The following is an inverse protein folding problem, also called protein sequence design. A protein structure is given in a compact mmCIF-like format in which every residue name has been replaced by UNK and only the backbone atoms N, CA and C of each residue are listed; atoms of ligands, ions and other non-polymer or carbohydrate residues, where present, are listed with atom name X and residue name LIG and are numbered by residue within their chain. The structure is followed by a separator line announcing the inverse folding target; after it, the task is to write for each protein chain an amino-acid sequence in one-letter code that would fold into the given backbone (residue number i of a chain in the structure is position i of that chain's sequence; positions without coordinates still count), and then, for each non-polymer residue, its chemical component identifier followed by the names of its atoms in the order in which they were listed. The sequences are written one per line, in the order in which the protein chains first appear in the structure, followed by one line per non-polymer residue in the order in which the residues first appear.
data_IF_403399469112
#
_entry.id   IF_403399469112
#
_cell.length_a   1.000
_cell.length_b   1.000
_cell.length_c   1.000
_cell.angle_alpha   90.00
_cell.angle_beta   90.00
_cell.angle_gamma   90.00
#
_symmetry.space_group_name_H-M   'P 1'
#
loop_
_entity.id
_entity.type
_entity.pdbx_description
1 polymer ?
#
# COMPACT_ATOMS: atom_id res chain seq x y z
N UNK A 1 10.73 48.60 -34.38
CA UNK A 1 10.95 47.14 -34.39
C UNK A 1 11.71 46.59 -32.80
N UNK A 2 12.26 47.26 -32.54
CA UNK A 2 13.07 47.59 -31.36
C UNK A 2 11.83 47.25 -29.70
N UNK A 3 10.95 48.18 -29.84
CA UNK A 3 10.10 48.03 -29.17
C UNK A 3 8.95 46.61 -28.79
N UNK A 4 8.59 46.53 -29.91
CA UNK A 4 7.88 45.25 -30.19
C UNK A 4 8.82 43.55 -29.49
N UNK A 5 10.01 44.06 -29.80
CA UNK A 5 10.81 42.70 -29.24
C UNK A 5 11.24 43.25 -28.09
N UNK A 6 11.31 44.07 -27.14
CA UNK A 6 10.99 44.31 -25.67
C UNK A 6 10.34 43.45 -24.84
N UNK A 7 8.53 44.21 -25.79
CA UNK A 7 7.61 43.54 -25.08
C UNK A 7 7.28 41.83 -25.15
N UNK A 8 7.79 41.98 -26.22
CA UNK A 8 8.08 39.84 -26.70
C UNK A 8 9.01 39.19 -25.07
N UNK A 9 9.70 39.60 -24.97
CA UNK A 9 10.66 39.55 -23.98
C UNK A 9 10.46 39.68 -22.71
N UNK A 10 10.03 40.75 -22.28
CA UNK A 10 9.04 41.22 -21.10
C UNK A 10 7.85 40.12 -20.94
N UNK A 11 6.99 39.82 -21.94
CA UNK A 11 5.87 38.63 -21.68
C UNK A 11 7.20 37.18 -21.43
N UNK A 12 7.77 36.76 -21.87
CA UNK A 12 8.35 35.95 -21.91
C UNK A 12 8.73 35.64 -20.55
N UNK A 13 9.66 36.64 -19.78
CA UNK A 13 10.23 36.70 -18.24
C UNK A 13 8.44 36.89 -17.68
N UNK A 14 7.88 37.18 -17.50
CA UNK A 14 6.69 37.19 -17.13
C UNK A 14 5.98 35.90 -16.63
N UNK A 15 6.11 35.08 -17.64
CA UNK A 15 6.01 33.42 -17.52
C UNK A 15 6.52 33.02 -17.08
N UNK A 16 7.88 33.14 -16.62
CA UNK A 16 8.65 32.32 -16.41
C UNK A 16 8.76 33.12 -14.61
N UNK A 17 8.60 34.16 -14.16
CA UNK A 17 9.00 34.19 -12.85
C UNK A 17 6.91 33.82 -12.16
N UNK A 18 6.10 33.26 -13.24
CA UNK A 18 5.08 32.60 -12.38
C UNK A 18 5.26 31.06 -12.10
N UNK A 19 6.49 30.83 -12.92
CA UNK A 19 7.06 28.94 -12.89
C UNK A 19 7.05 28.68 -11.04
N UNK A 20 7.60 29.20 -10.56
CA UNK A 20 7.86 29.02 -9.25
C UNK A 20 6.21 29.29 -8.72
N UNK A 21 5.43 30.07 -8.77
CA UNK A 21 4.08 30.34 -8.36
C UNK A 21 3.43 29.11 -8.68
N UNK A 22 3.42 28.46 -10.00
CA UNK A 22 2.74 27.55 -10.32
C UNK A 22 3.39 25.83 -9.55
N UNK A 23 4.62 26.04 -9.66
CA UNK A 23 5.24 25.53 -8.83
C UNK A 23 5.07 24.92 -7.39
N UNK A 24 5.17 26.66 -7.08
CA UNK A 24 4.57 26.13 -5.47
C UNK A 24 2.73 25.67 -5.33
N UNK A 25 2.04 26.14 -6.28
CA UNK A 25 0.68 25.93 -6.67
C UNK A 25 0.46 24.02 -6.38
N UNK A 26 1.52 23.54 -7.40
CA UNK A 26 0.96 22.29 -8.11
C UNK A 26 2.01 21.35 -6.30
N UNK A 27 2.86 21.88 -5.60
CA UNK A 27 3.61 21.12 -4.74
C UNK A 27 2.27 21.30 -3.13
N UNK A 28 1.67 22.35 -3.39
CA UNK A 28 0.69 22.46 -1.89
C UNK A 28 -0.41 21.19 -2.57
N UNK A 29 -0.20 19.95 -2.26
CA UNK A 29 -1.45 18.56 -2.88
C UNK A 29 -2.38 18.68 -2.03
N UNK A 30 -2.58 19.48 -0.79
CA UNK A 30 -4.20 19.42 -0.61
C UNK A 30 -4.83 20.29 -0.84
N UNK A 31 -4.90 21.03 -1.81
CA UNK A 31 -5.59 21.83 -2.36
C UNK A 31 -5.45 21.81 -4.03
N UNK A 32 -4.60 20.85 -4.31
CA UNK A 32 -4.57 19.99 -5.99
C UNK A 32 -5.98 20.32 -6.55
N UNK A 33 -6.21 20.32 -7.87
CA UNK A 33 -7.31 19.46 -8.49
C UNK A 33 -7.78 18.11 -8.25
N UNK A 34 -6.70 17.41 -7.86
CA UNK A 34 -6.75 16.08 -7.87
C UNK A 34 -7.34 15.83 -6.30
N UNK A 35 -7.10 16.42 -5.62
CA UNK A 35 -8.26 16.16 -4.53
C UNK A 35 -9.40 16.51 -4.23
N UNK A 36 -9.69 17.66 -5.35
CA UNK A 36 -10.91 17.79 -5.48
C UNK A 36 -11.98 16.94 -6.37
N UNK A 37 -11.14 16.08 -7.60
CA UNK A 37 -11.24 15.12 -8.44
C UNK A 37 -11.85 13.82 -7.65
N UNK A 38 -10.59 13.51 -6.29
CA UNK A 38 -11.21 12.65 -5.43
C UNK A 38 -12.25 13.13 -4.30
N UNK A 39 -12.66 13.51 -3.88
CA UNK A 39 -13.88 14.12 -3.20
C UNK A 39 -14.95 13.91 -3.98
N UNK A 40 -14.89 14.15 -5.41
CA UNK A 40 -15.92 13.37 -6.46
C UNK A 40 -16.48 12.48 -6.61
N UNK A 41 -15.37 12.00 -6.53
CA UNK A 41 -14.95 10.16 -6.80
C UNK A 41 -15.23 9.82 -5.39
N UNK A 42 -15.23 10.02 -4.41
CA UNK A 42 -15.17 9.54 -2.92
C UNK A 42 -17.25 9.78 -2.79
N UNK A 43 -17.59 10.92 -3.33
CA UNK A 43 -18.44 10.99 -3.08
C UNK A 43 -19.84 10.14 -3.93
N UNK A 44 -19.09 9.86 -5.55
CA UNK A 44 -20.08 8.74 -6.51
C UNK A 44 -19.60 7.74 -5.86
N UNK A 45 -18.93 7.34 -5.41
CA UNK A 45 -18.90 6.01 -4.65
C UNK A 45 -19.55 5.32 -3.58
N UNK A 46 -20.02 6.47 -3.15
CA UNK A 46 -20.88 6.52 -1.59
C UNK A 46 -22.63 5.69 -2.25
N UNK A 47 -23.16 6.55 -3.25
CA UNK A 47 -23.87 5.89 -4.37
C UNK A 47 -23.92 4.65 -5.30
N UNK A 48 -22.71 4.61 -5.55
CA UNK A 48 -22.67 3.25 -6.22
C UNK A 48 -23.56 2.35 -6.16
N UNK A 49 -24.21 1.99 -6.71
CA UNK A 49 -24.91 0.06 -6.16
C UNK A 49 -23.97 -0.77 -7.26
N UNK A 50 -24.42 -2.08 -6.45
CA UNK A 50 -23.79 -3.19 -7.48
C UNK A 50 -21.88 -3.69 -7.47
N UNK A 51 -21.76 -2.71 -6.28
CA UNK A 51 -20.46 -3.38 -6.12
C UNK A 51 -20.31 -4.95 -6.16
N UNK A 52 -19.05 -5.59 -6.82
CA UNK A 52 -18.80 -6.73 -6.62
C UNK A 52 -17.45 -6.95 -5.98
N UNK A 53 -16.57 -6.21 -5.71
CA UNK A 53 -15.21 -6.28 -5.89
C UNK A 53 -14.44 -5.39 -5.84
N UNK A 54 -13.14 -5.24 -4.83
CA UNK A 54 -12.92 -3.62 -4.65
C UNK A 54 -12.13 -3.15 -6.02
N UNK A 55 -12.49 -3.24 -7.24
CA UNK A 55 -11.72 -2.77 -8.14
C UNK A 55 -12.79 -1.50 -8.93
N UNK A 56 -14.48 -2.32 -8.46
CA UNK A 56 -15.03 -1.54 -9.31
C UNK A 56 -15.20 -0.03 -8.35
N UNK A 57 -14.86 0.58 -7.45
CA UNK A 57 -14.44 1.55 -6.32
C UNK A 57 -13.40 2.30 -6.42
N UNK A 58 -12.48 2.25 -7.05
CA UNK A 58 -10.71 2.32 -6.90
C UNK A 58 -10.82 3.60 -7.43
N UNK A 59 -9.90 4.09 -6.90
CA UNK A 59 -9.54 5.93 -7.87
C UNK A 59 -8.09 6.26 -7.17
N UNK A 60 -7.44 6.94 -7.81
CA UNK A 60 -6.18 7.26 -7.10
C UNK A 60 -6.27 9.01 -7.00
N UNK A 61 -5.57 9.14 -6.26
CA UNK A 61 -5.41 10.86 -5.77
C UNK A 61 -4.04 10.92 -5.00
N UNK A 62 -3.37 9.91 -4.21
CA UNK A 62 -1.78 9.66 -3.07
C UNK A 62 -1.15 8.26 -3.43
N UNK A 63 -2.32 7.32 -3.20
CA UNK A 63 -1.57 6.01 -3.33
C UNK A 63 -1.27 5.86 -4.55
N UNK A 64 -0.33 4.76 -4.25
CA UNK A 64 0.59 4.20 -5.37
C UNK A 64 -0.61 3.72 -6.94
N UNK A 65 -1.97 3.12 -6.97
CA UNK A 65 -2.98 2.96 -7.63
C UNK A 65 -3.88 3.43 -7.03
N UNK A 66 -5.16 2.31 -7.34
CA UNK A 66 -6.61 2.89 -7.00
C UNK A 66 -6.97 2.50 -5.46
N UNK A 67 -6.44 2.54 -4.11
CA UNK A 67 -6.28 2.35 -2.80
C UNK A 67 -6.67 3.46 -2.20
N UNK A 68 -7.09 4.94 -2.62
CA UNK A 68 -7.66 6.07 -1.84
C UNK A 68 -9.35 5.77 -2.31
N UNK A 69 -9.55 5.11 -3.42
CA UNK A 69 -11.34 4.67 -3.61
C UNK A 69 -11.45 3.45 -2.91
N UNK A 70 -10.93 2.74 -2.36
CA UNK A 70 -11.03 1.62 -1.85
C UNK A 70 -11.13 2.19 -0.27
N UNK A 71 -10.40 2.67 0.35
CA UNK A 71 -10.26 3.28 1.48
C UNK A 71 -11.35 4.20 1.70
N UNK A 72 -11.85 5.06 0.63
CA UNK A 72 -12.76 6.13 1.17
C UNK A 72 -14.17 5.50 1.06
N UNK A 73 -14.35 4.36 0.20
CA UNK A 73 -15.39 3.33 0.18
C UNK A 73 -15.65 2.89 1.38
N UNK A 74 -14.63 1.71 1.93
CA UNK A 74 -14.77 1.62 3.18
C UNK A 74 -15.37 1.87 4.37
N UNK A 75 -14.61 3.29 4.32
CA UNK A 75 -14.96 4.03 5.22
C UNK A 75 -16.13 4.87 5.65
N UNK A 76 -17.15 4.39 4.56
CA UNK A 76 -18.37 5.16 4.19
C UNK A 76 -19.64 3.77 4.74
N UNK A 77 -18.80 2.75 4.51
CA UNK A 77 -19.54 1.38 4.38
C UNK A 77 -19.99 1.07 6.24
N UNK A 78 -18.19 1.40 6.45
CA UNK A 78 -18.09 0.62 8.14
C UNK A 78 -18.14 1.79 9.14
N UNK A 79 -19.18 1.54 9.91
CA UNK A 79 -19.03 2.78 11.58
C UNK A 79 -17.81 2.30 12.10
N UNK A 80 -16.91 2.89 11.33
CA UNK A 80 -15.67 3.28 12.63
C UNK A 80 -15.48 4.12 13.33
N UNK A 81 -15.29 3.61 15.01
CA UNK A 81 -15.39 4.69 15.51
C UNK A 81 -14.41 5.35 16.03
N UNK A 82 -12.95 4.91 15.97
CA UNK A 82 -11.76 5.52 16.22
C UNK A 82 -11.22 5.85 14.26
N UNK A 83 -11.30 7.23 14.49
CA UNK A 83 -10.56 8.00 13.11
C UNK A 83 -9.09 8.26 13.09
N UNK A 84 -8.47 7.29 13.26
CA UNK A 84 -6.89 7.14 13.75
C UNK A 84 -6.16 5.92 12.57
N UNK A 85 -5.37 6.09 12.03
CA UNK A 85 -4.78 5.32 10.99
C UNK A 85 -2.90 5.12 11.55
N UNK A 86 -2.66 4.11 11.38
CA UNK A 86 -1.02 3.83 11.56
C UNK A 86 -0.73 3.34 9.93
N UNK A 87 0.11 3.91 9.24
CA UNK A 87 0.95 3.17 8.36
C UNK A 87 2.49 3.68 7.98
N UNK A 88 2.99 2.10 7.41
CA UNK A 88 4.65 2.25 7.14
C UNK A 88 5.16 1.97 6.07
N UNK A 89 6.11 2.17 5.94
CA UNK A 89 6.89 2.13 4.41
C UNK A 89 6.55 3.54 3.79
N UNK A 90 6.28 4.72 4.47
CA UNK A 90 5.47 5.77 3.71
C UNK A 90 6.51 6.84 2.89
N UNK A 91 7.78 6.49 2.71
CA UNK A 91 8.62 7.11 2.53
C UNK A 91 8.67 8.79 2.57
N UNK A 92 8.77 9.50 1.44
CA UNK A 92 8.77 10.75 2.17
C UNK A 92 6.86 10.81 1.94
N UNK A 93 6.01 10.38 2.45
CA UNK A 93 4.74 10.51 1.90
C UNK A 93 3.70 10.90 0.85
N UNK A 94 4.34 11.46 0.33
CA UNK A 94 4.22 11.82 -1.04
C UNK A 94 3.06 10.80 -1.88
N UNK A 95 3.47 9.72 -2.13
CA UNK A 95 2.50 8.73 -2.04
C UNK A 95 2.46 7.44 -1.25
N UNK A 96 1.20 7.60 -0.98
CA UNK A 96 0.68 6.86 0.70
C UNK A 96 -0.56 6.63 0.42
N UNK A 97 -1.09 5.42 1.00
CA UNK A 97 -2.52 5.20 1.38
C UNK A 97 -3.18 5.81 2.11
N UNK A 98 -2.59 6.20 3.39
CA UNK A 98 -3.57 7.57 4.08
C UNK A 98 -3.69 9.04 4.25
N UNK A 99 -2.35 9.07 2.72
CA UNK A 99 -2.72 10.72 2.63
C UNK A 99 -4.27 11.52 2.46
N UNK A 100 -4.84 10.89 1.61
CA UNK A 100 -6.18 11.26 1.24
C UNK A 100 -7.03 11.36 2.34
N UNK A 101 -6.96 9.89 2.91
CA UNK A 101 -7.57 10.12 4.42
C UNK A 101 -7.35 11.09 5.44
N UNK A 102 -6.35 11.51 5.54
CA UNK A 102 -5.53 12.49 6.32
C UNK A 102 -6.18 14.19 5.84
N UNK A 103 -6.00 14.03 4.68
CA UNK A 103 -6.56 15.50 4.03
C UNK A 103 -7.76 15.68 3.92
N UNK A 104 -8.38 14.55 3.36
CA UNK A 104 -10.37 14.69 3.33
C UNK A 104 -10.73 14.70 4.12
N UNK A 105 -10.67 13.33 4.86
CA UNK A 105 -11.30 13.05 5.96
C UNK A 105 -11.20 13.52 7.69
N UNK A 106 -9.68 14.41 7.31
CA UNK A 106 -9.46 14.73 8.87
C UNK A 106 -9.10 13.46 10.01
N UNK A 107 -8.58 12.64 9.57
CA UNK A 107 -8.69 11.58 10.64
C UNK A 107 -6.55 11.82 10.51
N UNK A 108 -6.36 11.49 12.06
CA UNK A 108 -5.42 11.36 13.49
C UNK A 108 -4.15 10.18 12.67
N UNK A 109 -2.94 10.34 12.39
CA UNK A 109 -2.21 9.21 12.10
C UNK A 109 -1.07 9.36 12.28
N UNK A 110 -0.13 7.98 12.38
CA UNK A 110 1.30 7.83 12.60
C UNK A 110 1.61 7.23 11.27
N UNK A 111 2.65 7.83 10.72
CA UNK A 111 3.37 7.53 9.75
C UNK A 111 4.76 6.83 10.14
N UNK A 112 5.48 5.78 9.94
CA UNK A 112 6.86 5.64 10.18
C UNK A 112 7.46 5.17 9.19
N UNK A 113 8.67 5.47 8.99
CA UNK A 113 9.36 5.80 7.49
C UNK A 113 11.11 5.16 8.47
N UNK A 114 12.15 4.31 7.73
CA UNK A 114 13.39 4.05 7.74
C UNK A 114 14.30 5.21 7.77
N UNK A 115 13.85 6.07 6.60
CA UNK A 115 14.61 6.93 6.37
C UNK A 115 14.82 8.33 7.15
N UNK A 116 15.81 8.82 7.88
CA UNK A 116 15.51 10.30 8.51
C UNK A 116 15.25 11.49 7.49
N UNK A 117 15.85 11.11 6.00
CA UNK A 117 15.77 12.07 4.96
C UNK A 117 14.34 12.15 4.93
N UNK A 118 13.53 10.70 4.63
CA UNK A 118 12.16 11.77 4.03
C UNK A 118 11.23 11.68 5.39
N UNK A 119 10.92 11.26 6.56
CA UNK A 119 10.96 11.72 7.70
C UNK A 119 11.04 13.27 8.10
N UNK A 120 12.27 13.53 7.34
CA UNK A 120 12.50 15.03 7.58
C UNK A 120 11.53 15.85 6.54
N UNK A 121 11.44 15.46 5.14
CA UNK A 121 10.80 15.95 4.15
C UNK A 121 9.07 15.85 4.80
N UNK A 122 8.57 15.01 5.41
CA UNK A 122 6.98 14.52 5.68
C UNK A 122 6.93 15.91 6.92
N UNK A 123 7.71 16.38 7.85
CA UNK A 123 7.76 16.68 8.91
C UNK A 123 7.87 18.36 8.42
N UNK A 124 8.54 18.71 7.42
CA UNK A 124 8.69 20.29 6.34
C UNK A 124 7.10 20.32 6.14
N UNK A 125 6.63 19.70 5.38
CA UNK A 125 5.83 19.72 3.71
C UNK A 125 4.45 20.26 5.58
N UNK A 126 3.72 21.55 5.00
CA UNK A 126 2.41 22.35 5.56
C UNK A 126 1.39 20.84 5.94
N UNK A 127 1.19 19.76 5.23
CA UNK A 127 0.31 18.99 6.05
C UNK A 127 0.37 18.74 7.49
N UNK A 128 2.12 18.60 7.42
CA UNK A 128 2.30 17.82 8.99
C UNK A 128 1.94 19.07 9.92
N UNK A 129 1.94 20.47 9.86
CA UNK A 129 1.27 21.49 10.54
C UNK A 129 -0.17 21.44 10.63
N UNK A 130 -0.96 21.09 9.50
CA UNK A 130 -2.55 21.47 9.52
C UNK A 130 -3.12 20.40 9.82
N UNK A 131 -2.63 18.99 9.89
CA UNK A 131 -3.29 17.94 10.67
C UNK A 131 -2.55 17.48 11.68
N UNK A 132 -3.24 16.50 12.30
CA UNK A 132 -2.97 15.55 13.62
C UNK A 132 -1.82 14.57 12.39
N UNK A 133 -0.93 14.80 12.63
CA UNK A 133 -0.50 13.48 11.80
C UNK A 133 0.81 13.35 12.52
N UNK A 134 1.87 12.58 13.30
CA UNK A 134 2.54 11.91 13.83
C UNK A 134 3.39 10.75 12.52
N UNK A 135 5.02 11.49 12.65
CA UNK A 135 6.13 11.13 11.41
C UNK A 135 7.48 10.50 12.70
N UNK A 136 7.66 9.14 12.60
CA UNK A 136 8.98 8.45 12.96
C UNK A 136 9.68 8.02 12.60
N UNK A 137 10.90 8.41 12.27
CA UNK A 137 12.22 7.90 11.86
C UNK A 137 12.42 6.54 13.10
N UNK A 138 12.31 5.18 12.19
CA UNK A 138 12.70 4.10 12.36
C UNK A 138 12.89 2.78 11.92
N UNK A 139 13.84 2.22 11.86
CA UNK A 139 13.76 0.54 10.67
C UNK A 139 12.64 -0.49 11.47
N UNK A 140 11.78 -0.60 10.99
CA UNK A 140 10.62 -1.62 11.92
C UNK A 140 11.04 -2.97 11.94
N UNK A 141 11.38 -3.67 13.10
CA UNK A 141 11.67 -5.10 13.66
C UNK A 141 10.70 -5.68 14.22
N UNK A 142 10.82 -6.69 14.34
CA UNK A 142 9.86 -7.49 15.50
C UNK A 142 10.07 -7.18 16.91
N UNK A 143 11.39 -6.88 17.21
CA UNK A 143 11.56 -6.03 18.55
C UNK A 143 11.15 -4.58 19.19
N UNK A 144 10.89 -4.10 17.94
CA UNK A 144 10.33 -2.50 18.55
C UNK A 144 9.07 -2.69 18.12
N UNK A 145 8.21 -2.81 17.29
CA UNK A 145 7.43 -2.47 16.12
C UNK A 145 6.20 -2.03 17.73
N UNK A 146 6.03 -2.78 18.75
CA UNK A 146 4.68 -2.82 19.85
C UNK A 146 5.39 -1.48 20.35
N UNK A 147 6.49 -1.28 20.40
CA UNK A 147 7.07 -0.11 21.29
C UNK A 147 6.84 1.10 20.54
N UNK A 148 7.03 1.26 19.48
CA UNK A 148 7.00 2.58 18.40
C UNK A 148 5.90 2.96 18.37
N UNK A 149 4.57 2.12 18.15
CA UNK A 149 2.71 1.86 18.32
C UNK A 149 2.85 2.66 19.51
N UNK A 150 2.81 2.35 20.70
CA UNK A 150 2.66 2.61 21.95
C UNK A 150 3.58 3.86 22.34
N UNK A 151 4.26 4.22 22.25
CA UNK A 151 5.35 5.41 22.46
C UNK A 151 4.32 6.58 21.78
N UNK A 152 4.03 6.57 20.51
CA UNK A 152 3.18 7.23 19.77
C UNK A 152 1.54 7.39 20.30
N UNK A 153 1.36 6.68 21.72
CA UNK A 153 -0.11 6.93 22.05
C UNK A 153 -1.11 6.21 21.44
N UNK A 154 -0.90 5.33 20.01
CA UNK A 154 -1.97 5.07 19.27
C UNK A 154 -1.91 3.56 19.68
N UNK A 155 -2.78 3.05 20.72
CA UNK A 155 -3.02 1.94 21.15
C UNK A 155 -4.48 1.98 21.28
N UNK A 156 -4.86 -0.07 20.93
CA UNK A 156 -6.00 -0.72 21.15
C UNK A 156 -7.05 -0.37 20.01
N UNK A 157 -7.92 -0.03 19.54
CA UNK A 157 -8.71 0.28 19.06
C UNK A 157 -8.43 1.35 17.28
N UNK A 158 -7.95 0.86 16.66
CA UNK A 158 -7.71 2.38 15.13
C UNK A 158 -8.66 2.08 14.19
N UNK A 159 -8.81 2.77 13.70
CA UNK A 159 -9.59 2.71 11.98
C UNK A 159 -8.68 1.64 11.44
N UNK A 160 -7.65 1.85 10.38
CA UNK A 160 -6.44 1.63 9.54
C UNK A 160 -5.20 0.76 10.31
N UNK A 161 -4.85 -0.07 9.91
CA UNK A 161 -3.61 0.07 9.74
C UNK A 161 -3.29 -0.53 8.43
N UNK A 162 -1.95 0.18 7.77
CA UNK A 162 -1.37 0.09 6.32
C UNK A 162 0.09 -0.87 6.66
N UNK A 163 0.67 -1.67 5.82
CA UNK A 163 1.55 -2.44 6.14
C UNK A 163 2.26 -2.89 4.90
N UNK A 164 3.14 -1.97 4.81
CA UNK A 164 3.77 -2.25 3.61
C UNK A 164 5.55 -1.49 3.74
N UNK A 165 6.55 -2.68 3.93
CA UNK A 165 7.71 -2.22 4.31
C UNK A 165 8.93 -3.21 3.24
N UNK A 166 8.18 -3.23 2.31
CA UNK A 166 9.45 -3.75 1.66
C UNK A 166 10.00 -4.79 1.28
N UNK A 167 9.64 -6.02 2.60
CA UNK A 167 9.70 -6.97 3.12
C UNK A 167 9.28 -7.73 4.25
N UNK A 168 9.69 -7.37 5.44
CA UNK A 168 9.40 -7.88 6.43
C UNK A 168 7.81 -8.19 7.08
N UNK A 169 6.78 -7.61 6.06
CA UNK A 169 5.61 -7.16 6.16
C UNK A 169 4.84 -8.16 6.95
N UNK A 170 4.51 -9.56 6.24
CA UNK A 170 4.30 -10.54 7.37
C UNK A 170 4.71 -10.89 8.63
N UNK A 171 5.73 -10.63 8.80
CA UNK A 171 6.74 -10.88 10.07
C UNK A 171 6.89 -9.77 11.00
N UNK A 172 6.15 -8.70 10.74
CA UNK A 172 6.05 -7.35 11.54
C UNK A 172 4.11 -7.49 11.86
N UNK A 173 3.32 -7.62 10.68
CA UNK A 173 2.16 -7.47 11.01
C UNK A 173 1.64 -8.87 11.91
N UNK A 174 2.38 -10.12 11.90
CA UNK A 174 2.20 -11.05 13.40
C UNK A 174 2.63 -10.62 14.45
N UNK A 175 3.46 -9.53 14.82
CA UNK A 175 4.09 -9.20 15.84
C UNK A 175 3.07 -8.04 16.41
N UNK A 176 2.42 -7.39 15.92
CA UNK A 176 1.56 -6.63 16.05
C UNK A 176 0.30 -7.01 17.00
N UNK A 177 0.34 -6.38 18.13
CA UNK A 177 -0.66 -6.70 19.68
C UNK A 177 -1.11 -5.91 20.09
N UNK A 178 -1.27 -4.12 19.57
CA UNK A 178 -1.01 -3.43 20.65
C UNK A 178 -2.29 -2.47 20.61
N UNK A 179 -2.18 -2.98 19.13
CA UNK A 179 -3.51 -1.97 18.06
C UNK A 179 -4.72 -3.42 17.75
N UNK A 180 -5.73 -2.62 17.66
CA UNK A 180 -6.45 -3.66 16.77
C UNK A 180 -7.38 -2.76 15.79
N UNK A 181 -6.98 -2.72 14.43
CA UNK A 181 -7.52 -1.75 13.41
C UNK A 181 -8.82 -2.50 13.37
N UNK A 182 -9.97 -1.54 12.76
CA UNK A 182 -11.13 -2.46 11.68
C UNK A 182 -10.75 -2.53 10.31
N UNK A 183 -9.89 -2.10 9.98
CA UNK A 183 -9.13 -2.16 8.11
C UNK A 183 -7.75 -2.88 8.74
N UNK A 184 -7.23 -3.75 7.64
CA UNK A 184 -5.55 -3.87 7.53
C UNK A 184 -5.47 -4.01 5.91
N UNK A 185 -4.38 -3.26 5.87
CA UNK A 185 -4.29 -3.32 4.40
C UNK A 185 -2.49 -3.87 4.42
N UNK A 186 -2.58 -4.94 3.62
CA UNK A 186 -1.17 -5.45 3.85
C UNK A 186 -0.79 -5.59 2.34
N UNK A 187 0.81 -5.68 2.15
CA UNK A 187 1.21 -5.57 1.03
C UNK A 187 1.81 -7.21 0.88
N UNK A 188 1.13 -7.89 -0.41
CA UNK A 188 1.58 -9.19 -0.94
C UNK A 188 2.54 -9.30 -2.32
N UNK A 189 3.28 -10.51 -2.25
CA UNK A 189 4.41 -10.66 -3.11
C UNK A 189 3.27 -11.28 -4.07
N UNK A 190 2.64 -10.89 -5.43
CA UNK A 190 1.86 -11.86 -6.13
C UNK A 190 2.73 -12.78 -6.74
N UNK A 191 4.08 -12.57 -7.03
CA UNK A 191 5.03 -13.99 -7.10
C UNK A 191 4.66 -15.37 -6.68
N UNK A 192 4.60 -15.17 -5.68
CA UNK A 192 3.86 -16.33 -4.73
C UNK A 192 2.99 -17.09 -5.58
N UNK A 193 1.93 -16.58 -5.85
CA UNK A 193 0.85 -17.27 -6.28
C UNK A 193 -0.25 -17.33 -4.98
N UNK A 194 -0.91 -17.53 -5.33
CA UNK A 194 -2.55 -17.86 -4.32
C UNK A 194 -2.56 -19.08 -3.30
N UNK A 195 -1.85 -20.22 -3.87
CA UNK A 195 -2.05 -21.82 -2.95
C UNK A 195 -0.75 -21.90 -2.16
N UNK A 196 0.45 -21.24 -2.26
CA UNK A 196 1.53 -21.71 -1.33
C UNK A 196 1.66 -20.61 0.03
N UNK A 197 1.82 -20.98 1.30
CA UNK A 197 1.79 -19.92 2.42
C UNK A 197 3.06 -19.97 2.12
N UNK A 198 4.31 -19.14 1.61
CA UNK A 198 5.13 -18.66 1.38
C UNK A 198 5.62 -17.09 2.17
N UNK A 199 6.65 -17.03 3.10
CA UNK A 199 7.06 -15.71 3.23
C UNK A 199 8.63 -16.01 2.89
N UNK A 200 9.18 -14.47 3.34
CA UNK A 200 10.69 -14.68 3.02
C UNK A 200 11.40 -14.52 4.42
N UNK A 201 12.29 -15.16 4.74
CA UNK A 201 13.29 -15.16 6.19
C UNK A 201 13.20 -14.45 6.82
N UNK A 202 13.01 -13.90 8.20
CA UNK A 202 12.64 -12.58 8.99
C UNK A 202 14.23 -12.17 8.92
N UNK A 203 14.23 -10.93 8.68
CA UNK A 203 15.84 -10.26 9.06
C UNK A 203 15.61 -8.92 9.60
N UNK A 204 16.21 -8.75 10.59
CA UNK A 204 15.76 -7.47 11.19
C UNK A 204 16.57 -6.68 10.23
N UNK A 205 17.37 -6.40 9.54
CA UNK A 205 18.08 -5.10 8.41
C UNK A 205 18.22 -5.93 7.28
N UNK A 206 16.37 -6.29 6.63
CA UNK A 206 15.97 -6.66 5.40
C UNK A 206 15.81 -5.91 4.49
N UNK A 207 16.58 -5.28 3.19
CA UNK A 207 16.60 -4.39 2.43
C UNK A 207 16.43 -5.01 1.05
N UNK A 208 15.28 -4.50 0.60
CA UNK A 208 15.08 -5.46 -0.77
C UNK A 208 15.67 -5.36 -1.75
N UNK A 209 16.08 -6.15 -2.62
CA UNK A 209 16.75 -5.90 -3.48
C UNK A 209 18.63 -6.09 -3.25
N UNK A 210 18.79 -6.08 -1.92
CA UNK A 210 20.72 -6.42 -1.43
C UNK A 210 20.49 -7.64 -1.69
N UNK A 211 20.20 -8.51 -1.02
CA UNK A 211 20.30 -10.10 -1.33
C UNK A 211 19.95 -10.61 -1.97
N UNK A 212 18.70 -10.24 -2.91
CA UNK A 212 17.75 -11.07 -3.53
C UNK A 212 17.42 -10.35 -4.76
N UNK A 213 17.01 -10.69 -5.89
CA UNK A 213 16.61 -9.75 -6.76
C UNK A 213 15.48 -9.18 -6.18
N UNK A 214 15.22 -7.66 -6.77
CA UNK A 214 13.79 -6.73 -6.39
C UNK A 214 12.91 -7.44 -5.98
N UNK A 215 11.96 -7.79 -7.11
CA UNK A 215 10.89 -8.92 -6.86
C UNK A 215 10.86 -9.70 -5.70
N UNK A 216 11.99 -9.88 -5.28
CA UNK A 216 11.51 -11.30 -3.77
C UNK A 216 11.55 -10.81 -2.63
N UNK A 217 10.35 -10.55 -2.04
CA UNK A 217 9.88 -9.59 -0.43
C UNK A 217 8.92 -10.30 -0.21
N UNK A 218 8.48 -9.72 1.05
CA UNK A 218 7.22 -9.81 1.67
C UNK A 218 6.71 -11.43 1.59
N UNK A 219 5.66 -11.48 1.85
CA UNK A 219 4.66 -12.79 1.43
C UNK A 219 3.42 -12.85 0.53
N UNK A 220 3.26 -14.44 0.49
CA UNK A 220 2.05 -14.67 -0.66
C UNK A 220 0.45 -14.00 0.08
N UNK A 221 -0.20 -14.02 -1.00
CA UNK A 221 -1.64 -13.79 -0.28
C UNK A 221 -2.06 -14.83 0.80
N UNK A 222 -1.59 -16.04 0.48
CA UNK A 222 -1.99 -17.04 1.69
C UNK A 222 -1.75 -17.10 2.53
N UNK A 223 -0.41 -16.57 3.08
CA UNK A 223 0.23 -16.40 4.32
C UNK A 223 -0.67 -15.22 4.73
N UNK A 224 -0.53 -14.05 4.31
CA UNK A 224 -1.37 -13.19 5.15
C UNK A 224 -2.75 -13.60 4.82
N UNK A 225 -3.42 -13.66 4.47
CA UNK A 225 -4.83 -14.58 4.46
C UNK A 225 -5.31 -15.29 5.93
N UNK A 226 -4.27 -16.35 5.90
CA UNK A 226 -4.61 -17.51 7.28
C UNK A 226 -3.70 -16.54 8.18
N UNK A 227 -2.73 -15.51 8.63
CA UNK A 227 -2.18 -14.69 9.68
C UNK A 227 -3.31 -14.10 9.86
N UNK A 228 -4.38 -13.62 9.21
CA UNK A 228 -5.09 -12.02 9.78
C UNK A 228 -6.28 -12.70 10.15
N UNK A 229 -6.89 -14.61 8.99
CA UNK A 229 -7.49 -14.62 9.77
C UNK A 229 -7.56 -15.31 11.69
N UNK A 230 -6.40 -15.96 11.76
CA UNK A 230 -5.68 -16.11 13.19
C UNK A 230 -5.96 -14.70 14.21
N UNK A 231 -6.09 -13.75 13.27
CA UNK A 231 -6.05 -12.29 14.09
C UNK A 231 -7.37 -12.11 14.34
N UNK A 232 -8.45 -12.78 13.95
CA UNK A 232 -9.57 -12.24 13.76
C UNK A 232 -10.24 -11.55 12.64
N UNK A 233 -9.78 -11.71 11.28
CA UNK A 233 -9.93 -10.78 10.68
C UNK A 233 -10.35 -11.68 9.23
N UNK A 234 -11.13 -11.08 8.12
CA UNK A 234 -11.63 -11.62 6.84
C UNK A 234 -11.08 -10.85 5.87
N UNK A 235 -10.69 -11.73 4.79
CA UNK A 235 -10.20 -11.12 3.53
C UNK A 235 -11.15 -10.49 3.21
N UNK A 236 -11.02 -9.64 1.85
CA UNK A 236 -12.23 -9.39 1.16
C UNK A 236 -11.60 -8.79 -0.16
N UNK A 237 -10.32 -8.75 -0.66
CA UNK A 237 -10.00 -8.81 -1.78
C UNK A 237 -8.80 -7.55 -1.80
N UNK A 238 -7.98 -7.69 -3.18
CA UNK A 238 -7.26 -7.50 -3.44
C UNK A 238 -7.27 -5.93 -4.31
N UNK A 239 -6.17 -4.83 -4.83
CA UNK A 239 -6.62 -4.07 -5.38
C UNK A 239 -6.25 -4.43 -6.53
N UNK A 240 -6.21 -3.47 -7.88
CA UNK A 240 -6.27 -4.01 -9.25
C UNK A 240 -4.90 -4.11 -9.90
N UNK A 241 -4.18 -3.71 -8.93
CA UNK A 241 -2.75 -3.70 -9.17
C UNK A 241 -2.05 -4.99 -8.77
N UNK A 242 -2.62 -5.49 -7.94
CA UNK A 242 -2.05 -6.72 -7.20
C UNK A 242 -1.00 -6.66 -6.28
N UNK A 243 -0.57 -5.72 -5.37
CA UNK A 243 0.11 -5.19 -4.28
C UNK A 243 -0.69 -5.12 -3.04
N UNK A 244 -1.82 -4.77 -2.77
CA UNK A 244 -2.41 -4.87 -1.63
C UNK A 244 -3.55 -5.31 -1.45
N UNK A 245 -3.99 -6.73 -0.01
CA UNK A 245 -4.71 -6.97 -0.11
C UNK A 245 -5.62 -6.38 1.32
N UNK A 246 -6.89 -6.96 1.93
CA UNK A 246 -7.52 -5.80 2.39
C UNK A 246 -8.44 -6.86 3.29
N UNK A 247 -8.48 -6.79 4.70
CA UNK A 247 -8.97 -7.31 5.48
C UNK A 247 -9.74 -6.75 6.62
N UNK A 248 -10.55 -6.77 6.97
CA UNK A 248 -12.19 -6.04 8.01
C UNK A 248 -12.01 -7.52 9.16
N UNK A 249 -11.94 -6.54 9.98
CA UNK A 249 -12.44 -7.05 11.92
C UNK A 249 -13.69 -8.14 11.62
N UNK A 250 -13.72 -8.96 11.56
CA UNK A 250 -14.87 -10.00 11.94
C UNK A 250 -16.31 -9.36 12.43
N UNK A 251 -16.08 -8.56 13.69
CA UNK A 251 -17.24 -7.71 14.27
C UNK A 251 -18.02 -6.85 12.95
N UNK A 252 -17.06 -5.98 11.87
CA UNK A 252 -17.64 -5.23 11.28
C UNK A 252 -17.89 -5.93 9.69
N UNK A 253 -17.78 -7.39 9.29
CA UNK A 253 -18.15 -7.80 8.51
C UNK A 253 -19.67 -7.82 7.63
N UNK A 254 -20.23 -7.90 8.34
CA UNK A 254 -21.86 -7.68 8.49
C UNK A 254 -22.26 -6.55 7.69
N UNK A 255 -21.53 -5.29 7.80
CA UNK A 255 -21.29 -4.14 7.27
C UNK A 255 -21.50 -3.99 5.98
N UNK A 256 -20.89 -4.67 5.35
CA UNK A 256 -20.07 -4.40 3.94
C UNK A 256 -21.34 -5.21 3.04
N UNK A 257 -21.06 -4.17 2.04
CA UNK A 257 -22.18 -4.92 0.82
C UNK A 257 -21.22 -5.87 -0.29
N UNK A 258 -20.32 -6.52 0.23
CA UNK A 258 -19.40 -7.14 -0.79
C UNK A 258 -18.92 -8.27 0.31
N UNK A 259 -19.01 -9.64 0.22
CA UNK A 259 -18.35 -11.12 0.79
C UNK A 259 -17.14 -10.90 1.32
N UNK A 260 -16.17 -12.04 2.17
CA UNK A 260 -15.20 -12.54 2.02
C UNK A 260 -15.67 -13.60 1.03
N UNK A 261 -13.97 -13.67 0.57
CA UNK A 261 -13.34 -14.24 -0.17
C UNK A 261 -12.51 -15.55 -0.20
N UNK A 262 -12.24 -16.15 -0.89
CA UNK A 262 -11.20 -17.00 -0.56
C UNK A 262 -9.54 -16.19 -1.49
N UNK A 263 -8.29 -16.65 -0.98
CA UNK A 263 -6.99 -16.07 -1.88
C UNK A 263 -7.48 -16.90 -3.17
N UNK A 264 -7.71 -17.46 -4.05
CA UNK A 264 -8.44 -17.70 -4.77
C UNK A 264 -9.05 -16.73 -5.69
N UNK A 265 -10.13 -16.38 -5.31
CA UNK A 265 -11.35 -15.43 -5.57
C UNK A 265 -10.44 -14.04 -5.72
N UNK A 266 -10.04 -13.53 -4.88
CA UNK A 266 -9.32 -12.36 -4.57
C UNK A 266 -8.06 -11.66 -4.75
N UNK A 267 -7.39 -12.87 -5.36
CA UNK A 267 -5.89 -13.13 -5.87
C UNK A 267 -6.11 -12.06 -7.49
N UNK A 268 -5.32 -10.94 -7.01
CA UNK A 268 -4.56 -10.16 -8.41
C UNK A 268 -3.35 -10.93 -9.05
N UNK A 269 -2.89 -10.76 -9.77
CA UNK A 269 -1.32 -10.97 -10.65
C UNK A 269 -0.26 -9.12 -10.43
N UNK A 270 0.37 -9.18 -9.89
CA UNK A 270 0.85 -7.83 -9.96
C UNK A 270 1.26 -7.35 -11.77
N UNK A 271 0.26 -6.38 -11.79
CA UNK A 271 0.33 -5.37 -13.89
C UNK A 271 1.45 -4.79 -13.69
N UNK A 272 1.99 -4.00 -12.85
CA UNK A 272 3.16 -3.18 -12.67
C UNK A 272 4.49 -4.12 -12.64
N UNK A 273 5.77 -4.01 -13.21
CA UNK A 273 6.92 -4.12 -13.57
C UNK A 273 8.03 -3.79 -12.49
N UNK A 274 8.40 -4.42 -11.64
CA UNK A 274 9.65 -4.24 -10.02
C UNK A 274 10.63 -5.15 -10.33
N UNK A 275 10.78 -5.91 -11.57
CA UNK A 275 11.43 -7.02 -12.05
C UNK A 275 12.53 -6.85 -13.04
N UNK A 276 13.94 -6.93 -12.82
CA UNK A 276 15.18 -6.71 -14.03
C UNK A 276 16.01 -8.22 -13.78
N UNK A 277 16.30 -8.39 -15.04
CA UNK A 277 17.41 -9.14 -14.98
C UNK A 277 18.86 -8.69 -14.60
N UNK A 278 19.86 -9.40 -14.96
CA UNK A 278 20.88 -9.26 -14.64
C UNK A 278 21.47 -7.99 -15.27
N UNK A 279 21.27 -8.02 -16.36
CA UNK A 279 21.31 -7.49 -17.73
C UNK A 279 20.45 -5.75 -17.82
N UNK A 280 19.51 -5.86 -16.59
CA UNK A 280 18.63 -4.42 -16.49
C UNK A 280 17.56 -4.39 -17.25
N UNK A 281 17.44 -5.57 -17.96
CA UNK A 281 16.25 -5.58 -18.85
C UNK A 281 14.50 -5.73 -18.02
N UNK A 282 13.81 -5.32 -17.99
CA UNK A 282 12.73 -5.42 -17.33
C UNK A 282 12.05 -6.90 -17.74
N UNK A 283 11.59 -7.71 -16.62
CA UNK A 283 11.10 -9.27 -16.43
C UNK A 283 9.55 -8.79 -16.43
N UNK A 284 8.35 -9.55 -17.32
CA UNK A 284 7.55 -9.48 -17.37
C UNK A 284 6.72 -11.13 -17.24
N UNK A 285 5.50 -10.90 -17.10
CA UNK A 285 4.35 -11.64 -16.67
C UNK A 285 5.67 -13.12 -15.90
N UNK A 286 5.65 -13.90 -16.64
CA UNK A 286 5.82 -15.36 -15.74
C UNK A 286 7.00 -15.46 -15.85
N UNK A 287 8.08 -14.22 -16.61
CA UNK A 287 9.99 -14.65 -16.50
C UNK A 287 9.89 -14.23 -14.75
N UNK A 288 8.71 -12.88 -14.07
CA UNK A 288 8.59 -12.63 -12.87
C UNK A 288 9.23 -13.65 -11.97
N UNK A 289 8.25 -14.64 -11.77
CA UNK A 289 8.39 -15.74 -10.68
C UNK A 289 9.49 -16.51 -11.38
N UNK A 290 10.48 -16.69 -12.54
CA UNK A 290 10.59 -17.56 -13.00
C UNK A 290 12.60 -16.80 -12.24
N UNK A 291 12.22 -15.52 -11.78
CA UNK A 291 13.56 -14.78 -11.34
C UNK A 291 13.46 -15.17 -9.99
N UNK A 292 12.95 -15.46 -9.20
CA UNK A 292 12.52 -15.93 -7.85
C UNK A 292 12.94 -17.21 -7.49
N UNK A 293 12.88 -18.44 -8.60
CA UNK A 293 13.13 -19.75 -8.77
C UNK A 293 14.09 -20.28 -7.49
N UNK A 294 14.04 -21.14 -6.61
CA UNK A 294 14.92 -21.80 -5.99
C UNK A 294 15.31 -20.84 -4.81
N UNK A 295 14.57 -19.68 -4.59
CA UNK A 295 14.57 -18.90 -3.67
C UNK A 295 14.44 -19.47 -2.38
N UNK A 296 14.99 -19.31 -0.96
CA UNK A 296 14.68 -20.01 0.12
C UNK A 296 13.14 -18.70 0.93
N UNK A 297 12.44 -19.54 1.23
CA UNK A 297 10.89 -18.95 1.54
C UNK A 297 10.68 -20.21 2.90
N UNK A 298 10.09 -19.41 3.80
CA UNK A 298 9.51 -20.18 5.05
C UNK A 298 8.23 -20.30 4.54
N UNK A 299 8.18 -21.86 5.21
CA UNK A 299 6.16 -22.56 4.52
C UNK A 299 5.69 -21.58 5.80
N UNK A 300 4.30 -20.77 5.68
CA UNK A 300 4.12 -20.27 7.32
C UNK A 300 3.09 -20.81 7.88
N UNK A 301 2.87 -22.72 7.49
CA UNK A 301 2.03 -23.75 7.80
C UNK A 301 2.88 -24.38 8.64
N UNK A 302 3.96 -24.73 8.28
CA UNK A 302 4.54 -25.78 8.75
C UNK A 302 6.18 -24.49 10.07
N UNK A 303 6.43 -23.76 9.37
CA UNK A 303 7.93 -22.81 9.98
C UNK A 303 9.08 -23.63 8.77
N UNK A 304 9.07 -24.31 8.09
CA UNK A 304 10.46 -24.83 7.42
C UNK A 304 10.69 -24.13 6.00
N UNK A 305 12.39 -24.04 6.31
CA UNK A 305 12.54 -23.74 4.85
C UNK A 305 12.44 -24.33 3.39
N UNK A 306 11.53 -23.64 2.74
CA UNK A 306 11.25 -24.28 1.18
C UNK A 306 12.07 -23.48 0.23
N UNK A 307 11.93 -24.02 -1.03
CA UNK A 307 12.23 -23.09 -1.86
C UNK A 307 11.15 -22.91 -3.19
N UNK A 308 11.07 -21.19 -3.69
CA UNK A 308 9.86 -21.33 -4.44
C UNK A 308 10.18 -22.15 -5.65
N UNK A 309 9.21 -23.46 -5.97
CA UNK A 309 8.93 -24.09 -7.17
C UNK A 309 8.20 -22.82 -8.13
N UNK A 310 9.00 -22.18 -9.18
CA UNK A 310 7.95 -21.07 -10.16
C UNK A 310 7.22 -21.68 -11.18
N UNK A 311 7.11 -23.02 -11.69
CA UNK A 311 6.75 -23.45 -12.75
C UNK A 311 5.41 -24.06 -12.02
N UNK A 312 5.68 -24.42 -10.37
CA UNK A 312 3.99 -25.00 -10.17
C UNK A 312 3.22 -23.61 -10.18
N UNK A 313 3.95 -22.79 -9.39
CA UNK A 313 2.84 -21.01 -9.20
C UNK A 313 2.67 -20.72 -10.84
N UNK A 314 3.70 -21.14 -11.52
CA UNK A 314 2.82 -20.63 -13.19
C UNK A 314 1.87 -21.53 -13.87
N UNK A 315 2.22 -22.97 -13.15
CA UNK A 315 1.11 -23.95 -13.87
C UNK A 315 -0.44 -23.59 -13.19
N UNK A 316 -0.46 -23.64 -11.51
CA UNK A 316 -1.32 -23.31 -10.81
C UNK A 316 -2.20 -21.98 -11.18
N UNK A 317 -1.93 -20.50 -11.50
CA UNK A 317 -2.21 -19.10 -12.27
C UNK A 317 -2.60 -19.70 -13.59
N UNK A 318 -2.06 -20.62 -14.27
CA UNK A 318 -2.70 -20.74 -16.01
C UNK A 318 -3.72 -21.19 -15.64
N UNK A 319 -3.79 -22.41 -14.81
CA UNK A 319 -5.09 -23.28 -14.80
C UNK A 319 -6.42 -22.45 -14.14
N UNK A 320 -5.68 -21.81 -13.26
CA UNK A 320 -6.74 -21.08 -12.95
C UNK A 320 -7.69 -19.44 -13.25
N UNK A 321 -6.63 -19.32 -14.99
CA UNK A 321 -6.75 -18.41 -15.69
C UNK A 321 -6.65 -16.72 -15.09
N UNK A 322 -5.71 -16.59 -14.11
CA UNK A 322 -5.44 -15.21 -13.16
C UNK A 322 -4.12 -14.57 -14.09
N UNK A 323 -3.63 -15.37 -14.94
CA UNK A 323 -2.56 -15.14 -15.78
C UNK A 323 -2.89 -14.29 -16.98
N UNK A 324 -2.87 -13.14 -17.28
CA UNK A 324 -3.01 -12.73 -18.69
C UNK A 324 -1.96 -13.18 -19.94
N UNK A 325 -2.32 -13.54 -20.46
CA UNK A 325 -0.99 -14.16 -21.63
C UNK A 325 -0.63 -12.86 -22.21
N UNK A 326 0.59 -12.82 -21.75
CA UNK A 326 1.26 -11.13 -22.37
C UNK A 326 2.15 -11.58 -23.88
#
# INVERSE_FOLDING_TARGET
MMSKLKTLIRNKFRYINQIPQIAHYIQNDYKSPKVNLGQIQSAANKYKKGIKNLADVEFQVFSQFGDDGIIQWLINELPIPNKTFIEFGVENYKEANTRFLLINNYWSGLVIDGSIENVNSIKSEQIYNFYDLQASCSFITKSNINELITSARFDKEIGILSVDIDGNDYWILKEINRVQPVIIICEYNSLFGYEHPYTINYKDDFVRGNDYPFSFYGSSLRSAIDLTEKKGYGFIGCNSAGNNAYFIKNDYIKYLSIPIVSAKEGYVFSSFTEAWDKEGTPLRGMDKIRAIHHLPVINTDTGEIERVDAEAIINSLQEAKKMKRF
#
